data_IF_156366054060
#
_entry.id   IF_156366054060
#
_cell.length_a   1.000
_cell.length_b   1.000
_cell.length_c   1.000
_cell.angle_alpha   90.00
_cell.angle_beta   90.00
_cell.angle_gamma   90.00
#
_symmetry.space_group_name_H-M   'P 1'
#
loop_
_entity.id
_entity.type
_entity.pdbx_description
1 polymer ?
#
# COMPACT_ATOMS: atom_id res chain seq x y z
N UNK A 1 -22.53 11.93 9.63
CA UNK A 1 -21.27 12.63 9.54
C UNK A 1 -20.44 12.04 8.86
N UNK A 2 -19.43 12.86 8.17
CA UNK A 2 -18.13 11.99 7.49
C UNK A 2 -17.41 11.88 8.95
N UNK A 3 -16.63 10.63 8.58
CA UNK A 3 -15.34 10.40 9.28
C UNK A 3 -14.34 11.82 9.81
N UNK A 4 -14.60 12.55 8.72
CA UNK A 4 -13.66 13.89 8.87
C UNK A 4 -14.52 14.71 10.12
N UNK A 5 -16.01 14.63 10.51
CA UNK A 5 -16.91 15.45 11.02
C UNK A 5 -16.89 14.40 12.70
N UNK A 6 -16.72 13.06 12.81
CA UNK A 6 -16.25 12.37 14.09
C UNK A 6 -14.98 12.64 15.36
N UNK A 7 -14.55 13.06 14.44
CA UNK A 7 -13.05 13.27 15.00
C UNK A 7 -13.00 14.78 15.84
N UNK A 8 -14.28 14.96 15.52
CA UNK A 8 -14.43 16.84 16.67
C UNK A 8 -14.97 16.89 17.82
N UNK A 9 -15.25 15.66 18.20
CA UNK A 9 -15.94 14.96 19.42
C UNK A 9 -15.04 14.20 20.54
N UNK A 10 -14.08 13.78 20.03
CA UNK A 10 -13.67 13.21 20.73
C UNK A 10 -11.96 13.37 21.09
N UNK A 11 -11.63 13.35 22.31
CA UNK A 11 -10.39 13.46 22.92
C UNK A 11 -8.73 12.87 22.59
N UNK A 12 -7.88 12.94 21.70
CA UNK A 12 -6.80 12.32 21.90
C UNK A 12 -6.21 10.99 23.15
N UNK A 13 -5.67 10.03 22.34
CA UNK A 13 -4.98 9.49 23.57
C UNK A 13 -4.10 9.98 24.19
N UNK A 14 -3.19 10.39 23.42
CA UNK A 14 -1.91 11.09 23.98
C UNK A 14 -1.61 12.30 22.97
N UNK A 15 -0.54 12.89 23.23
CA UNK A 15 -0.11 13.98 21.59
C UNK A 15 0.45 13.16 20.95
N UNK A 16 0.19 13.40 19.83
CA UNK A 16 0.41 12.78 18.07
C UNK A 16 1.94 12.94 18.10
N UNK A 17 2.52 11.90 17.24
CA UNK A 17 4.11 11.72 17.58
C UNK A 17 4.34 10.95 15.98
N UNK A 18 4.89 11.45 15.02
CA UNK A 18 5.36 10.63 13.65
C UNK A 18 6.84 10.25 13.66
N UNK A 19 7.35 9.59 13.63
CA UNK A 19 8.80 9.34 12.53
C UNK A 19 8.41 8.47 11.36
N UNK A 20 8.95 9.36 10.46
CA UNK A 20 9.32 8.58 9.60
C UNK A 20 10.59 8.56 8.97
N UNK A 21 10.86 7.13 9.04
CA UNK A 21 12.61 7.03 8.57
C UNK A 21 12.72 7.05 7.62
N UNK A 22 13.83 7.02 7.22
CA UNK A 22 14.17 8.26 5.20
C UNK A 22 14.02 7.34 4.09
N UNK A 23 13.74 5.96 4.56
CA UNK A 23 13.02 5.12 3.00
C UNK A 23 11.66 5.30 3.61
N UNK A 24 11.05 6.20 4.27
CA UNK A 24 9.44 6.41 3.97
C UNK A 24 9.32 7.99 4.38
N UNK A 25 10.47 9.09 4.37
CA UNK A 25 10.14 10.39 4.56
C UNK A 25 9.61 11.37 4.02
N UNK A 26 9.23 10.43 2.43
CA UNK A 26 8.22 12.03 1.17
C UNK A 26 7.09 11.50 1.64
N UNK A 27 6.64 10.35 2.25
CA UNK A 27 5.32 9.57 2.87
C UNK A 27 4.78 10.37 4.19
N UNK A 28 5.86 10.15 5.15
CA UNK A 28 5.81 10.72 6.23
C UNK A 28 5.61 12.38 6.18
N UNK A 29 6.35 12.96 5.57
CA UNK A 29 6.12 14.25 4.90
C UNK A 29 5.01 15.34 4.46
N UNK A 30 4.09 14.06 3.52
CA UNK A 30 2.35 14.52 3.24
C UNK A 30 1.76 14.40 4.31
N UNK A 31 2.10 13.28 4.70
CA UNK A 31 0.92 12.96 6.22
C UNK A 31 1.08 13.77 6.88
N UNK A 32 2.21 14.19 7.87
CA UNK A 32 2.75 15.06 8.40
C UNK A 32 1.57 16.61 7.86
N UNK A 33 1.44 16.88 7.02
CA UNK A 33 0.85 17.95 6.10
C UNK A 33 -0.77 18.13 6.35
N UNK A 34 -0.91 17.01 5.58
CA UNK A 34 -2.80 16.86 6.19
C UNK A 34 -3.45 16.63 7.69
N UNK A 35 -2.02 16.52 8.32
CA UNK A 35 -2.68 16.51 9.63
C UNK A 35 -2.77 17.68 10.48
N UNK A 36 -1.45 18.23 9.80
CA UNK A 36 -1.17 19.78 10.52
C UNK A 36 -2.77 20.87 10.02
N UNK A 37 -2.83 20.84 8.95
CA UNK A 37 -3.91 21.64 7.99
C UNK A 37 -4.97 21.34 8.47
N UNK A 38 -5.30 19.91 9.01
CA UNK A 38 -6.83 19.33 9.25
C UNK A 38 -6.79 20.29 11.18
N UNK A 39 -5.60 19.87 11.69
CA UNK A 39 -5.85 20.72 12.85
C UNK A 39 -5.75 21.74 12.97
N UNK A 40 -5.18 22.65 12.46
CA UNK A 40 -5.37 24.38 12.61
C UNK A 40 -6.79 24.23 12.02
N UNK A 41 -7.26 23.74 10.88
CA UNK A 41 -8.30 24.20 9.81
C UNK A 41 -9.79 23.72 12.03
N UNK A 42 -9.36 23.19 12.37
CA UNK A 42 -10.76 22.61 13.25
C UNK A 42 -10.22 23.51 14.17
N UNK A 43 -9.14 24.36 14.86
CA UNK A 43 -9.02 25.15 16.13
C UNK A 43 -9.97 26.41 15.33
N UNK A 44 -9.64 27.17 14.18
CA UNK A 44 -10.33 28.27 14.04
C UNK A 44 -12.30 28.36 14.22
N UNK A 45 -12.41 27.34 14.83
CA UNK A 45 -14.15 27.25 15.00
C UNK A 45 -14.49 27.67 16.56
N UNK A 46 -14.90 28.73 16.60
CA UNK A 46 -15.82 28.90 17.76
C UNK A 46 -15.52 27.94 19.10
N UNK A 47 -16.23 26.55 18.66
CA UNK A 47 -17.14 25.71 19.30
C UNK A 47 -15.73 24.36 20.47
N UNK A 48 -14.48 25.23 20.18
CA UNK A 48 -13.66 24.06 21.03
C UNK A 48 -12.89 24.38 22.02
N UNK A 49 -13.68 23.86 23.60
CA UNK A 49 -13.19 24.37 24.76
C UNK A 49 -12.19 24.06 25.14
N UNK A 50 -11.21 23.01 24.36
CA UNK A 50 -10.21 22.00 25.22
C UNK A 50 -8.71 22.03 24.08
N UNK A 51 -8.26 23.37 24.16
CA UNK A 51 -7.04 23.45 24.15
C UNK A 51 -5.91 22.91 24.68
N UNK A 52 -5.83 21.77 24.27
CA UNK A 52 -4.73 21.11 24.52
C UNK A 52 -3.37 21.27 23.91
N UNK A 53 -2.25 21.15 24.77
CA UNK A 53 -0.94 21.31 24.93
C UNK A 53 -0.26 20.42 23.69
N UNK A 54 -0.15 21.06 22.32
CA UNK A 54 0.40 20.01 21.26
C UNK A 54 -0.51 19.53 20.48
N UNK A 55 -1.74 19.22 20.72
CA UNK A 55 -2.95 19.21 19.32
C UNK A 55 -2.48 20.11 18.16
N UNK A 56 -1.96 21.23 18.34
CA UNK A 56 -1.73 21.91 17.41
C UNK A 56 -0.08 22.58 17.35
N UNK A 57 0.61 21.99 16.04
CA UNK A 57 1.86 22.07 15.80
C UNK A 57 1.88 22.11 14.58
N UNK A 58 2.92 22.87 14.25
CA UNK A 58 3.97 23.26 13.06
C UNK A 58 3.99 21.91 12.09
N UNK A 59 4.49 20.89 12.74
CA UNK A 59 5.36 19.85 12.60
C UNK A 59 4.88 18.95 13.77
N UNK A 60 4.29 17.82 13.62
CA UNK A 60 4.08 15.98 14.36
C UNK A 60 5.22 15.41 14.27
N UNK A 61 5.98 15.49 12.91
CA UNK A 61 7.19 14.79 12.89
C UNK A 61 8.02 14.80 13.67
N UNK A 62 8.44 13.52 15.22
CA UNK A 62 9.37 13.95 15.47
C UNK A 62 11.10 13.33 14.77
N UNK A 63 12.11 14.24 15.01
CA UNK A 63 13.59 13.91 14.50
C UNK A 63 14.18 12.68 15.44
N UNK A 64 14.12 11.59 14.50
CA UNK A 64 14.72 10.48 14.26
C UNK A 64 15.60 10.29 13.16
N UNK A 65 16.80 9.71 13.79
CA UNK A 65 18.21 9.63 12.87
C UNK A 65 18.72 7.89 12.98
N UNK A 66 19.18 7.02 12.04
CA UNK A 66 19.62 6.28 12.21
C UNK A 66 21.14 6.30 11.24
N UNK A 67 22.14 6.84 12.16
CA UNK A 67 23.13 7.02 11.65
C UNK A 67 24.04 5.78 11.55
N UNK A 68 24.92 5.31 10.58
CA UNK A 68 25.79 4.18 10.37
C UNK A 68 26.92 4.43 10.41
N UNK A 69 27.66 3.69 10.78
CA UNK A 69 28.85 3.84 10.95
C UNK A 69 29.72 3.31 9.77
N UNK A 70 31.22 3.40 9.70
CA UNK A 70 31.64 2.97 8.21
C UNK A 70 31.51 1.35 8.08
N UNK A 71 31.66 0.71 8.85
CA UNK A 71 31.42 -1.11 9.02
C UNK A 71 30.07 -1.53 8.53
N UNK A 72 28.94 -0.69 8.70
CA UNK A 72 27.19 -0.52 8.13
C UNK A 72 26.67 -1.03 9.34
N UNK A 73 26.89 -1.28 10.63
CA UNK A 73 26.11 -1.35 11.89
C UNK A 73 25.62 0.10 12.19
N UNK A 74 24.60 0.12 12.95
CA UNK A 74 23.67 1.28 12.67
C UNK A 74 23.44 1.58 14.23
N UNK A 75 23.00 2.85 14.70
CA UNK A 75 22.42 3.11 16.05
C UNK A 75 21.02 4.12 15.87
N UNK A 76 19.74 4.03 16.45
CA UNK A 76 18.89 4.69 16.45
C UNK A 76 18.60 5.86 17.25
N UNK A 77 18.93 7.14 16.97
CA UNK A 77 18.74 8.19 18.03
C UNK A 77 17.22 9.08 17.86
N UNK A 78 16.53 9.17 18.69
CA UNK A 78 16.05 10.41 18.73
C UNK A 78 16.18 11.62 19.49
N UNK A 79 15.92 12.77 18.66
CA UNK A 79 16.48 13.94 19.31
C UNK A 79 15.57 15.06 19.88
N UNK A 80 14.12 14.39 20.58
CA UNK A 80 13.40 15.11 21.39
C UNK A 80 13.06 13.84 21.91
N UNK A 81 11.96 14.37 23.05
CA UNK A 81 11.22 13.43 24.14
C UNK A 81 9.67 13.03 23.19
N UNK A 82 10.02 11.65 23.53
CA UNK A 82 8.89 10.66 22.85
C UNK A 82 7.75 10.24 24.32
N UNK A 83 8.05 10.88 25.39
CA UNK A 83 7.72 10.60 26.72
C UNK A 83 5.82 10.68 26.33
N UNK A 84 5.19 9.37 26.70
CA UNK A 84 3.60 9.71 26.57
C UNK A 84 3.07 9.92 25.45
N UNK A 85 3.83 10.27 23.99
CA UNK A 85 3.39 10.58 22.68
C UNK A 85 2.90 9.47 22.53
N UNK A 86 1.50 9.19 21.13
CA UNK A 86 1.14 8.20 21.09
C UNK A 86 1.83 8.41 19.56
N UNK A 87 2.76 7.12 18.91
CA UNK A 87 3.63 7.26 18.72
C UNK A 87 3.51 6.17 17.57
N UNK A 88 3.43 7.33 15.86
CA UNK A 88 3.41 6.21 14.61
C UNK A 88 4.42 6.66 14.27
N UNK A 89 5.61 4.82 13.52
CA UNK A 89 6.66 4.63 13.11
C UNK A 89 6.65 4.17 11.44
N UNK A 90 6.91 5.13 10.55
CA UNK A 90 6.77 4.66 9.03
C UNK A 90 8.08 4.26 8.80
N UNK A 91 7.88 2.82 7.91
CA UNK A 91 9.24 2.63 7.07
C UNK A 91 8.90 1.99 5.86
N UNK A 92 9.39 1.92 4.73
CA UNK A 92 8.99 1.41 3.23
C UNK A 92 10.25 0.51 3.82
N UNK A 93 10.27 -0.83 3.67
CA UNK A 93 10.91 -1.76 3.17
C UNK A 93 11.30 -1.78 1.96
N UNK A 94 10.87 -1.60 1.27
CA UNK A 94 10.96 -1.81 -0.30
C UNK A 94 11.89 -0.59 -0.78
N UNK A 95 11.97 0.44 0.08
CA UNK A 95 12.67 1.78 -0.65
C UNK A 95 14.62 1.09 -0.48
N UNK A 96 14.68 1.05 -2.20
CA UNK A 96 16.08 0.54 -2.60
C UNK A 96 16.66 1.70 -3.10
N UNK A 97 16.37 2.65 -3.34
CA UNK A 97 17.02 3.91 -3.26
C UNK A 97 17.81 4.34 -2.26
N UNK A 98 17.51 4.25 -1.31
CA UNK A 98 18.05 4.44 0.17
C UNK A 98 20.10 3.92 -0.01
N UNK A 99 20.72 4.62 0.15
CA UNK A 99 22.27 4.40 0.08
C UNK A 99 23.17 4.70 1.52
N UNK A 100 23.77 3.70 2.00
CA UNK A 100 24.74 4.24 3.00
C UNK A 100 26.46 3.83 2.38
N UNK A 101 27.51 4.52 2.94
CA UNK A 101 28.95 4.24 2.72
C UNK A 101 29.08 2.98 3.79
N UNK A 102 29.52 1.70 2.65
CA UNK A 102 30.09 0.62 3.94
C UNK A 102 31.61 0.50 3.24
N UNK A 103 32.74 0.40 4.16
CA UNK A 103 34.07 0.49 3.66
C UNK A 103 34.81 1.49 3.05
N UNK A 104 34.06 2.71 2.92
CA UNK A 104 34.39 4.10 1.69
C UNK A 104 33.35 3.35 0.37
N UNK A 105 32.49 2.11 0.24
CA UNK A 105 31.97 2.03 -1.07
C UNK A 105 30.49 2.25 -0.71
N UNK A 106 29.91 2.64 -1.72
CA UNK A 106 28.04 2.78 -1.76
C UNK A 106 27.37 1.83 -1.96
N UNK A 107 27.32 1.22 -1.07
CA UNK A 107 25.85 0.56 -0.66
C UNK A 107 24.41 0.65 -0.52
N UNK A 108 23.60 -0.27 -1.01
CA UNK A 108 22.44 -0.26 -1.14
C UNK A 108 21.99 -0.84 0.08
N UNK A 109 20.47 -0.29 0.90
CA UNK A 109 19.64 -0.63 1.54
C UNK A 109 18.97 -1.66 1.11
N UNK A 110 18.91 -2.94 2.15
CA UNK A 110 18.11 -4.15 1.57
C UNK A 110 16.82 -3.92 2.78
N UNK A 111 15.47 -4.86 2.53
CA UNK A 111 14.35 -4.90 3.38
C UNK A 111 14.97 -4.63 4.74
N UNK A 112 16.37 -5.95 5.16
CA UNK A 112 16.27 -6.36 6.21
C UNK A 112 17.16 -5.02 7.11
N UNK A 113 17.54 -3.75 6.32
CA UNK A 113 18.71 -3.20 6.47
C UNK A 113 17.43 -2.31 7.60
N UNK A 114 16.33 -2.02 6.41
CA UNK A 114 15.45 -1.28 6.70
C UNK A 114 14.10 -1.50 7.73
N UNK A 115 14.42 -2.77 8.13
CA UNK A 115 13.64 -3.32 9.36
C UNK A 115 14.14 -3.14 10.37
N UNK A 116 15.80 -3.64 10.37
CA UNK A 116 16.60 -3.19 12.11
C UNK A 116 16.33 -2.12 11.58
N UNK A 117 16.17 -0.86 11.28
CA UNK A 117 16.37 0.75 11.27
C UNK A 117 15.00 0.97 12.05
N UNK A 118 13.93 0.45 11.81
CA UNK A 118 13.26 0.22 12.68
C UNK A 118 12.89 0.17 14.02
N UNK A 119 13.51 -1.38 13.94
CA UNK A 119 13.86 -1.77 15.42
C UNK A 119 14.44 -1.17 16.18
N UNK A 120 15.49 -0.24 15.75
CA UNK A 120 16.52 0.78 16.35
C UNK A 120 15.77 1.83 17.15
N UNK A 121 14.99 2.40 16.07
CA UNK A 121 13.81 3.24 16.46
C UNK A 121 13.19 2.83 17.35
N UNK A 122 12.49 1.54 17.48
CA UNK A 122 11.61 0.93 18.83
C UNK A 122 12.44 0.86 19.83
N UNK A 123 13.47 0.42 20.10
CA UNK A 123 14.69 0.51 21.25
C UNK A 123 15.22 1.78 21.81
N UNK A 124 15.08 2.79 20.73
CA UNK A 124 15.40 4.03 21.02
C UNK A 124 14.26 4.74 21.92
N UNK A 125 13.01 4.09 21.56
CA UNK A 125 12.08 5.18 22.27
C UNK A 125 11.90 4.43 23.78
N UNK A 126 12.44 3.41 23.87
CA UNK A 126 13.12 2.68 25.76
C UNK A 126 11.84 2.48 26.00
N UNK A 127 10.88 2.29 25.57
CA UNK A 127 9.06 2.02 26.36
C UNK A 127 8.72 3.24 27.40
N UNK A 128 9.10 4.85 26.42
CA UNK A 128 8.26 5.43 27.18
C UNK A 128 7.36 6.41 25.84
N UNK A 129 7.12 6.04 24.92
CA UNK A 129 5.72 5.99 24.51
C UNK A 129 4.79 5.58 25.24
N UNK A 130 3.33 6.11 24.97
CA UNK A 130 2.10 5.88 25.37
C UNK A 130 1.33 4.45 24.62
N UNK A 131 1.68 4.82 23.48
CA UNK A 131 1.82 3.25 22.69
C UNK A 131 2.70 3.65 20.95
N UNK A 132 2.57 2.54 20.42
CA UNK A 132 3.26 2.64 19.32
C UNK A 132 2.36 1.93 18.22
N UNK A 133 2.16 2.13 16.81
CA UNK A 133 1.86 2.25 15.75
C UNK A 133 2.73 2.12 15.17
N UNK A 134 2.90 0.73 14.24
CA UNK A 134 4.01 0.32 12.75
C UNK A 134 3.16 0.83 12.16
N UNK A 135 3.50 1.73 11.22
CA UNK A 135 3.09 1.75 9.52
C UNK A 135 4.07 0.98 8.94
N UNK A 136 4.00 0.12 8.01
CA UNK A 136 4.90 -0.48 7.17
C UNK A 136 4.07 -0.67 5.94
N UNK A 137 4.07 0.18 4.91
CA UNK A 137 3.54 0.19 3.59
C UNK A 137 3.54 -1.35 3.06
N UNK A 138 4.70 -1.63 3.02
CA UNK A 138 5.00 -3.08 2.27
C UNK A 138 5.15 -3.91 3.59
N UNK A 139 4.67 -4.91 3.63
CA UNK A 139 4.67 -5.87 4.80
C UNK A 139 6.33 -6.80 4.95
N UNK A 140 6.78 -6.86 5.60
CA UNK A 140 8.73 -7.11 5.85
C UNK A 140 8.08 -8.64 5.59
N UNK A 141 8.74 -8.91 4.43
CA UNK A 141 8.83 -10.55 4.20
C UNK A 141 7.24 -11.24 4.15
N UNK A 142 6.64 -10.22 3.02
CA UNK A 142 5.03 -10.62 3.27
C UNK A 142 4.84 -11.31 1.99
N UNK A 143 5.93 -12.13 1.21
CA UNK A 143 5.90 -13.04 0.66
C UNK A 143 5.70 -14.32 1.22
N UNK A 144 6.96 -14.41 2.76
CA UNK A 144 7.66 -15.43 2.97
C UNK A 144 6.37 -15.67 4.50
N UNK A 145 4.77 -15.70 4.16
CA UNK A 145 4.13 -15.33 4.96
C UNK A 145 3.63 -17.17 6.07
N UNK A 146 4.06 -18.22 4.59
CA UNK A 146 3.62 -19.62 5.05
C UNK A 146 4.67 -20.09 4.31
N UNK A 147 4.94 -21.50 5.61
CA UNK A 147 5.75 -22.54 5.05
C UNK A 147 5.15 -23.58 3.71
N UNK A 148 5.88 -23.72 2.81
CA UNK A 148 5.13 -24.53 1.64
C UNK A 148 6.41 -25.81 1.56
N UNK A 149 7.78 -26.17 2.53
CA UNK A 149 8.88 -26.90 2.71
C UNK A 149 9.64 -26.75 3.94
N UNK A 150 10.91 -26.87 3.62
CA UNK A 150 11.87 -26.20 4.66
C UNK A 150 12.57 -25.09 4.20
N UNK A 151 11.44 -24.61 4.80
CA UNK A 151 12.12 -22.39 4.31
C UNK A 151 11.39 -21.42 5.59
N UNK A 152 11.95 -19.93 5.66
CA UNK A 152 11.63 -19.72 7.00
C UNK A 152 10.67 -19.02 6.97
N UNK A 153 10.12 -18.17 7.90
CA UNK A 153 8.69 -17.83 7.95
C UNK A 153 8.86 -16.29 8.65
N UNK A 154 9.67 -15.36 7.62
CA UNK A 154 10.04 -14.64 8.37
C UNK A 154 9.24 -13.04 8.63
N UNK A 155 7.87 -13.40 7.47
CA UNK A 155 7.22 -12.52 7.79
C UNK A 155 6.71 -12.84 9.44
N UNK A 156 5.59 -13.89 10.31
CA UNK A 156 5.49 -14.11 10.94
C UNK A 156 6.47 -13.68 12.59
N UNK A 157 7.59 -14.27 11.80
CA UNK A 157 8.87 -14.07 13.22
C UNK A 157 8.94 -12.65 12.88
N UNK A 158 9.08 -11.41 12.26
CA UNK A 158 9.10 -10.25 12.06
C UNK A 158 7.77 -9.98 12.79
N UNK A 159 6.52 -9.88 13.13
CA UNK A 159 5.08 -9.82 13.59
C UNK A 159 5.98 -9.72 14.98
N UNK A 160 6.22 -11.14 15.42
CA UNK A 160 6.25 -11.56 16.59
C UNK A 160 7.34 -11.23 17.60
N UNK A 161 8.74 -10.60 16.89
CA UNK A 161 9.45 -9.64 16.98
C UNK A 161 9.26 -8.10 17.07
N UNK A 162 8.43 -7.25 16.79
CA UNK A 162 7.77 -5.93 17.11
C UNK A 162 6.90 -6.21 18.15
N UNK A 163 5.86 -6.92 18.17
CA UNK A 163 5.05 -7.14 19.33
C UNK A 163 5.52 -7.45 20.99
N UNK A 164 6.79 -8.04 20.80
CA UNK A 164 7.77 -8.56 21.98
C UNK A 164 8.63 -6.95 21.98
N UNK A 165 8.72 -5.97 21.32
CA UNK A 165 9.24 -4.87 21.42
C UNK A 165 8.54 -3.59 22.17
N UNK A 166 6.86 -4.35 21.92
CA UNK A 166 6.13 -3.05 22.43
C UNK A 166 5.33 -3.03 21.63
N UNK A 167 5.29 -2.73 20.22
CA UNK A 167 4.43 -2.51 19.07
C UNK A 167 3.54 -2.68 19.05
N UNK A 168 1.77 -2.55 19.36
CA UNK A 168 0.63 -2.22 19.81
C UNK A 168 -0.31 -2.77 18.71
N UNK A 169 0.13 -2.13 17.62
CA UNK A 169 -0.63 -2.04 16.14
C UNK A 169 0.17 -2.15 15.09
N UNK A 170 -0.32 -3.02 13.84
CA UNK A 170 0.70 -2.74 12.48
C UNK A 170 -0.56 -2.42 11.80
N UNK A 171 0.08 -1.66 10.52
CA UNK A 171 -0.99 -1.33 9.75
C UNK A 171 -0.25 -1.22 8.73
N UNK A 172 -0.38 -2.02 7.37
CA UNK A 172 0.39 -2.72 6.24
C UNK A 172 -1.14 -2.12 5.31
N UNK A 173 -0.73 -2.36 4.09
CA UNK A 173 -1.75 -2.04 3.14
C UNK A 173 -1.49 -3.80 1.97
N UNK A 174 -2.62 -4.17 1.79
CA UNK A 174 -2.66 -5.41 0.95
C UNK A 174 -1.92 -6.34 1.37
N UNK A 175 -1.88 -6.81 2.20
CA UNK A 175 -0.80 -8.08 2.83
C UNK A 175 -0.83 -8.89 1.76
N UNK A 176 0.08 -9.60 1.39
CA UNK A 176 0.28 -10.92 0.50
C UNK A 176 -0.87 -12.13 0.94
N UNK A 177 -0.64 -12.35 2.14
CA UNK A 177 -2.24 -13.35 2.70
C UNK A 177 -2.08 -12.43 3.84
N UNK A 178 -3.16 -12.18 4.20
CA UNK A 178 -3.68 -11.19 5.29
C UNK A 178 -3.90 -12.32 6.65
N UNK A 179 -4.08 -14.10 6.30
CA UNK A 179 -3.58 -14.66 7.65
C UNK A 179 -2.64 -14.43 8.53
N UNK A 180 -1.70 -13.87 7.60
CA UNK A 180 -0.45 -13.85 8.62
C UNK A 180 -0.36 -13.16 9.83
N UNK A 181 -2.00 -12.16 10.07
CA UNK A 181 -2.27 -11.83 11.20
C UNK A 181 -2.00 -12.36 12.45
N UNK A 182 -2.58 -13.86 12.26
CA UNK A 182 -2.59 -14.81 13.54
C UNK A 182 -1.62 -15.01 14.46
N UNK A 183 -0.11 -14.54 14.07
CA UNK A 183 1.33 -15.19 14.20
C UNK A 183 1.04 -13.86 15.27
N UNK A 184 0.11 -13.22 15.44
CA UNK A 184 0.45 -12.33 16.68
C UNK A 184 -1.37 -11.66 17.28
N UNK A 185 -2.02 -12.59 17.72
CA UNK A 185 -3.73 -12.31 17.75
C UNK A 185 -4.08 -11.81 18.82
N UNK A 186 -3.35 -11.22 19.94
CA UNK A 186 -3.08 -10.25 20.69
C UNK A 186 -3.13 -8.82 20.57
N UNK A 187 -2.72 -8.78 19.33
CA UNK A 187 -2.47 -7.33 19.02
C UNK A 187 -3.00 -6.55 17.44
N UNK A 188 -2.67 -5.48 17.39
CA UNK A 188 -3.53 -4.85 16.25
C UNK A 188 -3.00 -5.37 15.40
N UNK A 189 -3.42 -5.71 14.08
CA UNK A 189 -2.98 -6.09 12.65
C UNK A 189 -3.91 -5.27 11.67
N UNK A 190 -3.85 -4.61 10.99
CA UNK A 190 -5.02 -3.80 10.27
C UNK A 190 -4.23 -4.06 8.62
N UNK A 191 -4.76 -4.49 7.63
CA UNK A 191 -4.54 -4.17 6.46
C UNK A 191 -5.43 -3.71 5.60
N UNK A 192 -5.10 -2.85 5.04
CA UNK A 192 -5.75 -1.53 4.18
C UNK A 192 -5.81 -2.29 2.85
N UNK A 193 -7.03 -1.83 1.78
CA UNK A 193 -7.05 -1.87 0.67
C UNK A 193 -7.26 -1.15 0.02
N UNK A 194 -6.19 -0.38 -1.41
CA UNK A 194 -6.24 0.76 -1.73
C UNK A 194 -7.60 1.00 -3.18
N UNK A 195 -8.29 -0.32 -2.87
CA UNK A 195 -9.46 -0.46 -3.78
C UNK A 195 -10.18 1.14 -5.00
N UNK A 196 -10.56 1.54 -3.80
CA UNK A 196 -11.14 2.47 -3.64
C UNK A 196 -10.16 4.13 -4.67
N UNK A 197 -9.12 3.94 -4.54
CA UNK A 197 -7.75 4.76 -5.35
C UNK A 197 -7.60 4.49 -6.50
N UNK A 198 -7.81 3.36 -6.65
CA UNK A 198 -7.74 2.50 -7.88
C UNK A 198 -8.81 2.86 -8.81
N UNK A 199 -9.99 2.79 -8.25
CA UNK A 199 -11.31 3.36 -9.05
C UNK A 199 -11.35 4.91 -9.10
N UNK A 200 -10.93 5.67 -7.97
CA UNK A 200 -10.58 7.00 -8.23
C UNK A 200 -9.74 7.62 -9.35
N UNK A 201 -9.04 6.74 -9.41
CA UNK A 201 -7.86 7.30 -10.06
C UNK A 201 -7.56 6.47 -11.66
N UNK A 202 -8.70 5.61 -12.11
CA UNK A 202 -8.87 4.95 -13.50
C UNK A 202 -10.00 5.94 -14.01
N UNK A 203 -11.07 6.35 -12.91
CA UNK A 203 -12.76 7.04 -13.69
C UNK A 203 -12.17 8.33 -13.40
N UNK A 204 -10.86 8.87 -13.31
CA UNK A 204 -10.70 10.36 -13.31
C UNK A 204 -9.95 10.36 -14.57
N UNK A 205 -9.02 9.77 -15.13
CA UNK A 205 -8.27 9.50 -15.94
C UNK A 205 -8.87 8.89 -17.40
N UNK A 206 -9.69 7.73 -17.17
CA UNK A 206 -10.55 7.22 -18.55
C UNK A 206 -11.67 7.97 -18.69
N UNK A 207 -12.14 8.64 -19.74
CA UNK A 207 -13.68 9.21 -18.96
C UNK A 207 -14.85 8.66 -20.35
N UNK A 208 -14.71 7.66 -20.69
CA UNK A 208 -15.72 6.92 -21.55
C UNK A 208 -15.37 5.49 -21.16
N UNK A 209 -15.18 5.26 -19.89
CA UNK A 209 -15.34 3.61 -19.55
C UNK A 209 -17.31 3.50 -19.20
N UNK A 210 -18.11 2.05 -19.42
CA UNK A 210 -18.97 2.51 -19.27
C UNK A 210 -18.71 1.08 -18.06
N UNK A 211 -19.19 1.08 -16.76
CA UNK A 211 -19.00 0.34 -15.75
C UNK A 211 -20.26 -0.67 -15.24
N UNK A 212 -20.65 -1.94 -16.21
CA UNK A 212 -21.62 -2.86 -16.28
C UNK A 212 -20.69 -3.84 -16.91
N UNK A 213 -21.05 -5.65 -16.69
CA UNK A 213 -20.88 -6.49 -16.50
C UNK A 213 -20.96 -6.43 -18.31
N UNK A 214 -21.66 -5.98 -18.99
CA UNK A 214 -21.69 -6.51 -20.58
C UNK A 214 -20.00 -5.43 -20.85
N UNK A 215 -19.76 -4.47 -20.89
CA UNK A 215 -18.72 -3.31 -21.24
C UNK A 215 -17.36 -3.70 -20.32
N UNK A 216 -17.56 -4.15 -19.16
CA UNK A 216 -15.93 -4.00 -18.35
C UNK A 216 -15.95 -5.44 -17.37
N UNK A 217 -14.84 -6.05 -17.20
CA UNK A 217 -14.86 -6.88 -16.32
C UNK A 217 -13.45 -6.74 -15.53
N UNK A 218 -13.58 -7.24 -14.11
CA UNK A 218 -12.17 -7.47 -13.30
C UNK A 218 -11.52 -9.25 -13.71
N UNK A 219 -10.14 -8.60 -13.68
CA UNK A 219 -9.34 -10.32 -13.77
C UNK A 219 -8.00 -10.22 -12.65
N UNK A 220 -8.42 -11.97 -12.30
CA UNK A 220 -7.28 -11.77 -11.60
C UNK A 220 -6.05 -12.99 -12.59
N UNK A 221 -5.22 -12.20 -12.26
CA UNK A 221 -3.70 -12.97 -13.53
C UNK A 221 -3.13 -14.36 -12.98
N UNK A 222 -3.70 -14.68 -11.37
CA UNK A 222 -3.66 -16.05 -10.68
C UNK A 222 -4.38 -16.48 -9.47
N UNK A 223 -4.31 -17.59 -8.94
CA UNK A 223 -5.26 -17.42 -7.84
C UNK A 223 -5.18 -16.94 -7.03
N UNK A 224 -4.01 -16.61 -6.45
CA UNK A 224 -3.21 -15.62 -5.63
C UNK A 224 -3.94 -14.02 -5.88
N UNK A 225 -4.40 -13.64 -6.60
CA UNK A 225 -5.03 -12.59 -6.86
C UNK A 225 -6.72 -12.65 -6.35
N UNK A 226 -7.29 -13.68 -6.69
CA UNK A 226 -8.65 -13.96 -6.62
C UNK A 226 -9.65 -13.08 -5.84
N UNK A 227 -9.48 -13.63 -4.60
CA UNK A 227 -9.92 -12.82 -3.66
C UNK A 227 -10.21 -11.52 -3.83
N UNK A 228 -9.14 -10.48 -4.19
CA UNK A 228 -9.05 -9.16 -4.55
C UNK A 228 -9.90 -8.77 -5.56
N UNK A 229 -9.82 -9.85 -6.89
CA UNK A 229 -10.82 -9.64 -8.01
C UNK A 229 -12.19 -9.82 -7.43
N UNK A 230 -12.52 -10.73 -6.87
CA UNK A 230 -13.76 -11.02 -6.41
C UNK A 230 -14.43 -9.88 -5.43
N UNK A 231 -13.28 -9.27 -4.49
CA UNK A 231 -14.04 -8.03 -3.78
C UNK A 231 -14.67 -7.28 -4.48
N UNK A 232 -13.65 -6.42 -5.84
CA UNK A 232 -13.83 -5.79 -6.19
C UNK A 232 -14.62 -5.46 -7.55
N UNK A 233 -14.50 -6.98 -8.32
CA UNK A 233 -15.92 -7.36 -9.02
C UNK A 233 -17.74 -7.30 -8.45
N UNK A 234 -17.35 -7.77 -6.89
CA UNK A 234 -18.45 -7.34 -6.45
C UNK A 234 -19.20 -6.41 -5.91
N UNK A 235 -18.17 -5.29 -5.61
CA UNK A 235 -18.39 -4.08 -5.10
C UNK A 235 -18.94 -3.10 -6.25
N UNK A 236 -18.11 -3.72 -7.45
CA UNK A 236 -18.89 -2.83 -8.96
C UNK A 236 -19.77 -3.13 -9.83
N UNK A 237 -20.25 -4.39 -9.09
CA UNK A 237 -21.55 -5.29 -9.95
C UNK A 237 -20.84 -5.41 -11.16
N UNK A 238 -19.58 -6.28 -11.58
CA UNK A 238 -19.16 -6.40 -12.38
C UNK A 238 -19.24 -8.00 -12.57
N UNK A 239 -18.52 -8.74 -14.22
CA UNK A 239 -18.13 -9.94 -13.91
C UNK A 239 -16.63 -10.13 -13.62
N UNK A 240 -16.25 -11.43 -13.06
CA UNK A 240 -14.78 -11.80 -12.88
C UNK A 240 -14.09 -12.70 -14.02
N UNK A 241 -13.08 -12.34 -14.21
CA UNK A 241 -12.30 -13.51 -15.32
C UNK A 241 -11.23 -13.89 -14.52
N UNK A 242 -10.45 -14.91 -14.53
CA UNK A 242 -9.31 -15.79 -13.77
C UNK A 242 -8.45 -16.07 -15.12
N UNK A 243 -6.75 -15.94 -14.29
CA UNK A 243 -6.04 -17.01 -15.57
C UNK A 243 -5.35 -18.20 -14.45
N UNK A 244 -5.57 -19.52 -14.23
CA UNK A 244 -5.13 -20.17 -14.21
C UNK A 244 -3.95 -20.86 -15.16
N UNK A 245 -3.00 -20.90 -13.73
CA UNK A 245 -1.26 -21.36 -14.59
C UNK A 245 -1.53 -22.66 -14.52
N UNK A 246 -1.44 -23.67 -15.65
CA UNK A 246 -1.12 -25.07 -14.72
C UNK A 246 0.27 -25.48 -15.09
N UNK A 247 0.90 -25.88 -14.05
CA UNK A 247 2.36 -26.12 -13.96
C UNK A 247 2.72 -27.82 -13.65
N UNK A 248 3.57 -28.01 -14.71
CA UNK A 248 4.28 -29.49 -14.45
C UNK A 248 5.42 -29.55 -13.09
N UNK A 249 4.54 -30.13 -12.34
CA UNK A 249 4.81 -30.57 -10.96
C UNK A 249 6.07 -31.52 -10.92
N UNK A 250 6.15 -32.29 -12.19
CA UNK A 250 7.30 -33.36 -12.60
C UNK A 250 8.90 -32.67 -13.11
N UNK A 251 8.24 -31.76 -13.36
CA UNK A 251 10.08 -31.19 -13.55
C UNK A 251 10.61 -29.44 -13.16
N UNK A 252 11.84 -29.41 -12.44
CA UNK A 252 11.86 -28.65 -11.74
C UNK A 252 12.93 -27.93 -13.37
N UNK A 253 12.98 -26.29 -13.74
CA UNK A 253 13.61 -25.42 -14.33
C UNK A 253 14.21 -24.76 -13.92
N UNK A 254 15.50 -23.98 -13.68
CA UNK A 254 15.71 -22.77 -13.25
C UNK A 254 15.31 -22.46 -11.51
N UNK A 255 14.82 -23.47 -10.80
CA UNK A 255 14.70 -23.83 -9.82
C UNK A 255 13.10 -23.43 -9.37
N UNK A 256 12.03 -23.64 -10.82
CA UNK A 256 10.63 -23.53 -10.73
C UNK A 256 10.02 -24.74 -11.94
N UNK A 257 8.82 -24.91 -11.02
CA UNK A 257 8.55 -25.38 -12.00
C UNK A 257 7.67 -25.07 -13.41
N UNK A 258 7.69 -25.34 -14.42
CA UNK A 258 7.39 -24.64 -15.99
C UNK A 258 6.18 -24.66 -15.84
N UNK A 259 5.61 -23.99 -16.69
CA UNK A 259 4.05 -23.84 -16.65
C UNK A 259 3.82 -24.10 -18.21
N UNK A 260 2.33 -25.22 -17.82
CA UNK A 260 2.02 -26.04 -19.32
C UNK A 260 0.85 -25.29 -19.93
N UNK A 261 0.27 -24.84 -19.59
CA UNK A 261 -0.74 -23.98 -20.04
C UNK A 261 -1.18 -23.02 -19.33
N UNK A 262 -2.01 -21.32 -19.51
CA UNK A 262 -2.31 -20.62 -19.67
C UNK A 262 -4.25 -20.44 -20.00
N UNK A 263 -5.04 -20.87 -18.83
CA UNK A 263 -6.16 -21.23 -19.51
C UNK A 263 -6.65 -19.78 -18.30
N UNK A 264 -7.84 -19.37 -19.54
CA UNK A 264 -8.78 -18.25 -18.82
C UNK A 264 -10.29 -18.79 -18.77
N UNK A 265 -10.35 -18.64 -17.28
CA UNK A 265 -11.56 -18.72 -16.68
C UNK A 265 -12.39 -17.72 -16.61
N UNK A 266 -14.27 -17.32 -17.14
CA UNK A 266 -14.21 -16.57 -17.26
C UNK A 266 -15.79 -15.77 -18.56
N UNK A 267 -16.42 -15.46 -18.77
CA UNK A 267 -16.81 -14.88 -19.61
C UNK A 267 -15.82 -14.17 -21.31
N UNK A 268 -16.67 -14.34 -22.45
CA UNK A 268 -15.50 -13.34 -23.32
C UNK A 268 -15.41 -11.78 -22.83
N UNK A 269 -14.27 -11.57 -23.25
CA UNK A 269 -13.78 -10.08 -22.60
C UNK A 269 -13.62 -9.74 -24.22
N UNK A 270 -14.06 -9.84 -25.08
CA UNK A 270 -14.60 -9.53 -26.50
C UNK A 270 -15.22 -8.10 -26.15
N UNK A 271 -14.41 -7.00 -26.60
CA UNK A 271 -14.87 -5.62 -26.70
C UNK A 271 -15.21 -5.39 -25.50
N UNK A 272 -14.60 -5.57 -24.84
CA UNK A 272 -14.93 -5.51 -22.87
C UNK A 272 -13.59 -4.55 -22.50
N UNK A 273 -14.17 -3.65 -21.66
CA UNK A 273 -12.30 -2.89 -20.94
C UNK A 273 -12.12 -4.13 -19.82
N UNK A 274 -10.87 -3.94 -19.40
CA UNK A 274 -10.45 -5.14 -18.53
C UNK A 274 -9.62 -4.42 -17.64
N UNK A 275 -9.67 -4.78 -16.40
CA UNK A 275 -8.85 -4.39 -14.72
C UNK A 275 -8.47 -5.51 -14.36
N UNK A 276 -7.44 -6.17 -14.76
CA UNK A 276 -6.46 -6.93 -14.08
C UNK A 276 -6.08 -5.91 -12.51
N UNK A 277 -6.40 -6.93 -11.36
CA UNK A 277 -5.90 -6.91 -10.22
C UNK A 277 -5.16 -7.44 -9.56
N UNK A 278 -4.10 -6.86 -8.81
CA UNK A 278 -2.79 -7.85 -8.06
C UNK A 278 -2.66 -6.77 -6.91
N UNK A 279 -1.84 -7.84 -5.71
CA UNK A 279 -1.31 -7.29 -4.99
C UNK A 279 0.18 -6.26 -5.81
N UNK A 280 1.16 -7.08 -6.32
CA UNK A 280 2.16 -5.98 -6.71
C UNK A 280 2.82 -6.29 -8.09
N UNK A 281 3.16 -5.43 -8.39
CA UNK A 281 4.19 -5.74 -9.91
C UNK A 281 5.78 -5.62 -9.36
N UNK A 282 6.13 -7.17 -9.46
CA UNK A 282 7.73 -7.52 -9.54
C UNK A 282 8.44 -7.30 -10.75
N UNK A 283 8.80 -8.59 -11.49
CA UNK A 283 9.05 -8.18 -12.82
C UNK A 283 8.27 -7.44 -14.03
N UNK A 284 6.73 -7.90 -13.46
CA UNK A 284 6.38 -7.78 -14.67
C UNK A 284 5.35 -8.33 -15.86
N UNK A 285 5.97 -9.24 -15.75
CA UNK A 285 6.31 -10.51 -16.74
C UNK A 285 4.83 -11.57 -16.64
N UNK A 286 4.14 -11.68 -15.40
CA UNK A 286 3.29 -12.57 -15.27
C UNK A 286 1.91 -11.12 -15.87
N UNK A 287 1.90 -10.12 -14.94
CA UNK A 287 0.89 -9.27 -15.59
C UNK A 287 1.19 -8.86 -17.25
N UNK A 288 1.94 -8.81 -18.01
CA UNK A 288 2.50 -8.35 -19.18
C UNK A 288 1.85 -9.65 -20.52
N UNK A 289 1.96 -10.66 -20.20
CA UNK A 289 1.63 -11.89 -20.24
C UNK A 289 -0.03 -12.20 -20.48
N UNK A 290 -0.39 -11.66 -18.97
CA UNK A 290 -1.94 -11.94 -19.25
C UNK A 290 -2.78 -10.89 -20.21
N UNK A 291 -2.02 -9.71 -19.99
CA UNK A 291 -2.21 -8.09 -20.72
C UNK A 291 -2.40 -8.67 -22.30
N UNK A 292 -1.37 -9.03 -22.55
CA UNK A 292 -1.00 -9.94 -24.24
C UNK A 292 -2.21 -10.92 -24.60
N UNK A 293 -2.84 -11.36 -23.41
CA UNK A 293 -3.63 -12.64 -23.61
C UNK A 293 -5.02 -12.50 -23.92
N UNK A 294 -5.26 -11.28 -23.13
CA UNK A 294 -6.84 -10.50 -22.91
C UNK A 294 -6.65 -9.52 -24.35
N UNK A 295 -5.76 -9.34 -24.75
CA UNK A 295 -6.15 -8.31 -26.51
C UNK A 295 -6.34 -9.31 -27.08
N UNK A 296 -5.34 -10.85 -27.09
CA UNK A 296 -5.06 -11.22 -28.20
C UNK A 296 -6.93 -12.40 -28.43
N UNK A 297 -7.66 -11.95 -27.25
CA UNK A 297 -8.49 -12.49 -27.11
C UNK A 297 -9.34 -11.09 -26.98
N UNK A 298 -9.35 -10.16 -27.82
CA UNK A 298 -10.05 -8.64 -28.13
C UNK A 298 -10.66 -7.93 -26.71
N UNK A 299 -9.87 -7.96 -26.00
CA UNK A 299 -10.36 -6.63 -25.40
C UNK A 299 -9.76 -5.46 -25.61
N UNK A 300 -11.35 -4.52 -25.53
CA UNK A 300 -10.98 -3.14 -25.91
C UNK A 300 -10.05 -2.25 -25.34
N UNK A 301 -9.73 -2.61 -23.65
CA UNK A 301 -8.96 -1.49 -23.09
C UNK A 301 -8.43 -2.32 -22.26
N UNK A 302 -7.22 -2.35 -21.56
CA UNK A 302 -6.93 -3.37 -20.78
C UNK A 302 -5.44 -2.05 -19.40
N UNK A 303 -6.27 -2.18 -18.31
CA UNK A 303 -5.95 -1.74 -17.16
C UNK A 303 -5.20 -2.39 -16.39
N UNK A 304 -4.18 -2.27 -15.45
CA UNK A 304 -3.37 -2.67 -14.76
C UNK A 304 -3.41 -2.09 -12.85
N UNK A 305 -4.01 -2.76 -12.35
CA UNK A 305 -3.82 -2.07 -10.88
C UNK A 305 -3.48 -3.09 -9.87
N UNK A 306 -2.15 -2.72 -9.46
CA UNK A 306 -1.16 -3.31 -8.54
C UNK A 306 -0.81 -2.16 -7.24
N UNK A 307 -1.44 -2.87 -5.90
CA UNK A 307 -0.92 -2.14 -4.74
C UNK A 307 0.80 -1.42 -4.64
N UNK A 308 1.33 -2.46 -4.80
CA UNK A 308 3.47 -2.07 -4.83
C UNK A 308 3.35 -2.21 -6.30
N UNK A 309 4.10 -1.28 -6.92
CA UNK A 309 4.85 -1.44 -8.28
C UNK A 309 6.35 -1.20 -8.15
N UNK A 310 6.97 -2.40 -7.78
CA UNK A 310 8.33 -2.70 -7.77
C UNK A 310 9.08 -2.40 -8.73
N UNK A 311 8.66 -3.17 -9.66
CA UNK A 311 9.54 -3.52 -11.28
C UNK A 311 11.02 -3.03 -11.74
N UNK A 312 11.13 -4.62 -11.15
CA UNK A 312 12.53 -4.98 -10.56
C UNK A 312 13.32 -5.64 -12.05
N UNK A 313 12.93 -5.25 -12.82
CA UNK A 313 13.34 -5.43 -14.13
C UNK A 313 13.49 -4.47 -15.07
N UNK A 314 12.90 -3.26 -14.79
CA UNK A 314 12.91 -1.58 -15.39
C UNK A 314 11.47 -1.63 -16.23
N UNK A 315 11.11 -0.34 -16.65
CA UNK A 315 10.22 -0.31 -17.25
C UNK A 315 9.69 -0.74 -18.85
N UNK A 316 11.05 -0.78 -19.39
CA UNK A 316 11.38 -1.16 -20.89
C UNK A 316 9.57 -1.93 -21.48
N UNK A 317 9.85 -3.07 -20.95
CA UNK A 317 8.71 -4.18 -21.15
C UNK A 317 7.55 -3.59 -21.33
N UNK A 318 7.39 -2.43 -19.96
CA UNK A 318 5.79 -1.59 -20.12
C UNK A 318 5.55 -0.91 -20.90
N UNK A 319 7.03 -0.22 -21.58
CA UNK A 319 6.95 0.70 -22.57
C UNK A 319 6.59 0.50 -23.62
N UNK A 320 6.98 -1.03 -23.94
CA UNK A 320 6.84 -1.75 -25.43
C UNK A 320 5.20 -2.25 -25.28
N UNK A 321 4.74 -2.10 -24.09
CA UNK A 321 3.47 -3.27 -24.07
C UNK A 321 2.44 -1.99 -24.03
N UNK A 322 2.58 -0.73 -23.84
CA UNK A 322 1.77 0.54 -23.91
C UNK A 322 2.08 0.63 -25.32
N UNK A 323 3.19 0.80 -26.14
CA UNK A 323 3.14 1.14 -27.27
C UNK A 323 2.18 0.20 -28.64
N UNK A 324 2.42 -1.05 -28.37
CA UNK A 324 1.80 -2.05 -28.81
C UNK A 324 0.44 -1.95 -28.56
N UNK A 325 0.06 -1.17 -27.95
CA UNK A 325 -1.37 -1.37 -26.83
C UNK A 325 -1.64 -2.40 -26.21
N UNK A 326 -0.95 -3.16 -25.52
CA UNK A 326 -0.86 -4.32 -24.87
C UNK A 326 -1.68 -3.87 -23.58
N UNK A 327 -1.16 -2.75 -22.98
CA UNK A 327 -1.91 -1.80 -21.61
C UNK A 327 -2.48 -0.28 -22.69
N UNK A 328 -3.50 -0.18 -21.39
CA UNK A 328 -3.58 1.33 -21.13
C UNK A 328 -3.19 2.30 -20.44
N UNK A 329 -3.10 1.77 -19.36
CA UNK A 329 -3.05 2.19 -18.00
C UNK A 329 -2.43 1.28 -17.05
N UNK A 330 -1.32 1.86 -16.43
CA UNK A 330 -0.64 1.14 -15.01
C UNK A 330 -0.89 2.09 -14.00
N UNK A 331 -2.09 1.64 -12.69
CA UNK A 331 -2.18 2.10 -11.58
C UNK A 331 -1.34 1.64 -10.45
N UNK A 332 -0.65 2.00 -9.54
CA UNK A 332 0.36 2.01 -8.46
C UNK A 332 0.16 2.71 -7.01
N UNK A 333 0.55 2.68 -6.32
CA UNK A 333 0.26 3.13 -4.84
C UNK A 333 1.47 4.10 -4.98
N UNK A 334 1.82 5.11 -3.49
CA UNK A 334 3.08 5.74 -3.70
C UNK A 334 3.48 5.20 -1.58
N UNK A 335 3.10 3.61 -1.91
CA UNK A 335 3.35 2.96 -0.58
C UNK A 335 4.30 2.32 -0.57
N UNK A 336 5.17 2.13 -2.01
CA UNK A 336 6.33 2.21 -1.86
C UNK A 336 7.33 3.22 -2.74
N UNK A 337 8.52 3.64 -2.64
CA UNK A 337 9.54 4.23 -3.80
C UNK A 337 8.99 3.99 -4.75
N UNK A 338 8.47 5.28 -5.60
CA UNK A 338 8.25 5.43 -7.25
C UNK A 338 9.21 6.66 -7.72
N UNK A 339 10.06 6.13 -8.84
CA UNK A 339 11.46 6.40 -9.28
C UNK A 339 10.57 7.89 -9.86
N UNK A 340 11.25 8.64 -10.48
CA UNK A 340 11.08 10.27 -11.51
C UNK A 340 10.28 9.72 -12.84
N UNK A 341 11.66 8.55 -13.43
CA UNK A 341 10.79 8.05 -14.31
C UNK A 341 9.83 7.47 -14.78
N UNK A 342 9.28 6.66 -13.36
CA UNK A 342 7.98 5.84 -13.91
C UNK A 342 6.73 7.09 -13.96
N UNK A 343 6.89 8.26 -12.82
CA UNK A 343 6.41 9.50 -12.50
C UNK A 343 5.83 9.83 -13.75
N UNK A 344 6.57 9.79 -14.71
CA UNK A 344 6.93 10.45 -16.61
C UNK A 344 6.06 9.50 -17.06
N UNK A 345 5.76 8.59 -16.99
CA UNK A 345 5.49 7.57 -18.23
C UNK A 345 4.04 7.89 -18.47
N UNK A 346 3.93 7.91 -19.45
CA UNK A 346 2.34 8.43 -19.91
C UNK A 346 1.11 7.15 -19.98
N UNK A 347 1.40 6.08 -19.55
CA UNK A 347 0.52 4.88 -19.07
C UNK A 347 0.49 5.06 -17.52
N UNK A 348 1.14 5.60 -17.28
CA UNK A 348 1.25 5.64 -15.70
C UNK A 348 0.24 6.58 -14.44
N UNK A 349 -0.72 5.67 -13.70
CA UNK A 349 -1.31 6.63 -12.63
C UNK A 349 -0.75 6.58 -11.54
N UNK A 350 -0.65 7.45 -10.68
CA UNK A 350 0.23 7.42 -9.45
C UNK A 350 -1.58 7.07 -8.48
N UNK A 351 -1.85 6.82 -7.70
CA UNK A 351 -2.83 6.41 -6.67
C UNK A 351 -2.36 6.86 -5.22
N UNK A 352 -2.35 8.06 -4.99
CA UNK A 352 -1.79 8.54 -3.88
C UNK A 352 -2.84 8.46 -2.44
N UNK A 353 -1.77 7.63 -1.18
CA UNK A 353 -2.40 6.93 -0.27
C UNK A 353 -2.49 7.76 0.93
N UNK A 354 -1.54 9.25 0.59
CA UNK A 354 -1.04 9.71 2.09
C UNK A 354 -2.16 10.60 3.02
N UNK A 355 -2.95 11.04 2.15
CA UNK A 355 -4.67 11.48 2.24
C UNK A 355 -4.84 10.29 3.16
N UNK A 356 -4.80 9.29 2.49
CA UNK A 356 -6.36 7.83 3.55
C UNK A 356 -5.25 7.85 4.92
N UNK A 357 -3.61 7.79 4.91
CA UNK A 357 -2.80 7.30 6.31
C UNK A 357 -3.13 8.37 7.21
N UNK A 358 -3.26 9.96 6.45
CA UNK A 358 -3.40 10.71 7.54
C UNK A 358 -4.81 10.64 8.63
N UNK A 359 -5.82 10.12 7.34
CA UNK A 359 -7.20 9.72 8.16
C UNK A 359 -6.93 8.93 9.47
N UNK A 360 -5.98 7.60 9.02
CA UNK A 360 -6.32 6.34 10.09
C UNK A 360 -5.33 7.07 10.92
N UNK A 361 -4.47 7.82 10.96
CA UNK A 361 -3.83 8.88 11.88
C UNK A 361 -4.34 9.30 13.03
N UNK A 362 -4.72 10.05 12.46
CA UNK A 362 -6.28 11.05 13.00
C UNK A 362 -7.00 10.48 13.67
N UNK A 363 -8.00 9.52 13.23
CA UNK A 363 -9.05 8.56 13.60
C UNK A 363 -8.03 7.70 14.78
N UNK A 364 -7.31 6.98 14.77
CA UNK A 364 -6.51 6.10 15.86
C UNK A 364 -5.89 6.82 17.05
N UNK A 365 -5.46 8.05 16.82
CA UNK A 365 -5.22 9.12 17.76
C UNK A 365 -6.03 9.29 18.44
N UNK A 366 -7.31 9.70 18.56
CA UNK A 366 -8.35 9.77 18.63
C UNK A 366 -9.73 8.78 19.55
N UNK A 367 -8.96 7.39 19.48
CA UNK A 367 -8.99 6.64 19.78
C UNK A 367 -10.43 6.14 19.08
N UNK A 368 -11.01 6.60 17.80
CA UNK A 368 -12.32 6.44 16.87
C UNK A 368 -12.12 4.98 16.11
N UNK A 369 -13.35 4.37 15.74
CA UNK A 369 -13.17 3.20 15.07
C UNK A 369 -12.70 3.43 13.85
N UNK A 370 -11.85 3.01 12.75
CA UNK A 370 -11.30 3.15 11.39
C UNK A 370 -12.67 2.31 10.17
N UNK A 371 -13.36 1.41 10.72
CA UNK A 371 -13.94 0.25 10.26
C UNK A 371 -14.32 1.07 9.14
N UNK A 372 -15.10 2.39 8.99
CA UNK A 372 -15.66 3.36 8.04
C UNK A 372 -14.28 3.57 7.29
N UNK A 373 -13.39 3.74 7.34
CA UNK A 373 -12.25 3.82 6.65
C UNK A 373 -12.17 2.68 5.55
N UNK A 374 -11.51 1.32 6.88
CA UNK A 374 -11.07 0.34 6.00
C UNK A 374 -12.11 -0.70 4.73
N UNK A 375 -13.44 -0.14 5.07
CA UNK A 375 -14.60 0.07 4.60
C UNK A 375 -15.14 0.77 3.26
N UNK A 376 -14.15 1.16 2.09
CA UNK A 376 -14.67 1.96 0.92
C UNK A 376 -15.62 1.68 0.05
N UNK A 377 -16.32 0.37 -0.41
CA UNK A 377 -17.61 0.61 -0.62
C UNK A 377 -18.41 1.71 -0.72
N UNK A 378 -18.82 2.18 0.40
CA UNK A 378 -19.73 3.50 0.11
C UNK A 378 -19.24 4.92 -0.92
N UNK A 379 -18.07 4.70 -0.77
CA UNK A 379 -17.26 6.12 -1.09
C UNK A 379 -16.92 5.26 -2.54
N UNK A 380 -16.69 4.04 -3.15
CA UNK A 380 -16.31 3.95 -4.44
C UNK A 380 -17.90 4.06 -5.23
N UNK A 381 -18.88 3.65 -4.19
CA UNK A 381 -20.11 4.02 -5.05
C UNK A 381 -20.22 5.58 -5.19
N UNK A 382 -20.15 6.38 -4.40
CA UNK A 382 -20.19 7.80 -4.73
C UNK A 382 -19.44 7.99 -6.00
N UNK A 383 -18.06 7.34 -5.89
CA UNK A 383 -17.40 7.96 -7.30
C UNK A 383 -17.59 7.70 -8.80
N UNK A 384 -18.15 6.43 -8.38
CA UNK A 384 -19.03 5.49 -9.80
C UNK A 384 -20.37 6.43 -10.18
N UNK A 385 -20.88 6.49 -9.07
CA UNK A 385 -22.59 7.33 -9.29
C UNK A 385 -22.04 8.75 -9.91
N UNK A 386 -20.84 9.81 -9.64
CA UNK A 386 -20.50 10.80 -9.93
C UNK A 386 -19.78 11.15 -11.14
N UNK A 387 -18.95 9.59 -11.31
CA UNK A 387 -18.93 9.39 -12.89
C UNK A 387 -19.96 9.12 -13.78
N UNK A 388 -21.23 8.55 -13.75
CA UNK A 388 -22.06 8.09 -14.22
C UNK A 388 -22.83 8.92 -14.60
N UNK A 389 -23.05 10.21 -13.74
CA UNK A 389 -23.85 11.59 -13.97
C UNK A 389 -22.80 12.12 -15.04
N UNK A 390 -21.67 12.43 -14.77
CA UNK A 390 -20.71 13.17 -15.78
C UNK A 390 -20.82 12.63 -17.11
N UNK A 391 -20.86 11.24 -17.09
CA UNK A 391 -21.12 10.59 -18.36
C UNK A 391 -22.50 10.74 -19.13
N UNK A 392 -23.59 10.74 -17.98
CA UNK A 392 -24.76 10.98 -18.69
C UNK A 392 -25.31 12.26 -19.76
N UNK A 393 -24.43 13.31 -19.01
CA UNK A 393 -24.86 14.74 -19.20
C UNK A 393 -23.83 15.37 -20.34
N UNK A 394 -23.10 14.14 -21.27
CA UNK A 394 -22.30 14.49 -22.30
C UNK A 394 -22.96 13.72 -23.52
#
# INVERSE_FOLDING_TARGET
>A
MSVEENNLETIPVGPLGIIALESCRSLGDKINNYITRWRDERTGDPIHPLSFSGYQKDSFLVDAKVPRFGSGEAKGIINESVRGKDLYILVDVGNYSMTYSLCGKTNHMSPDDHYQDLKRIIAAVGGKARRITVIMPFLYESRQHKRTGRESLDCALALQELTSMGVENIITFDAHDPRVQNAIPLKGFETVQPAYQFIKGLLRTERDLNLDSNHMMIISPDEGGTSRAVYLSNVLGLDMGMFYKRRDYARIVNGRNPIVAHEFLGSSVEDKDVLIIDDMISSGESVLEVAKELKERKARKVFVATTFGLFTNGLDKFDEAYEKGYINRVLTTNLTYQTPELLSKPYYINCDMSKYISLIIDTLNHDASISELLNPVGRIHTVVNKYKEELGNK
#
